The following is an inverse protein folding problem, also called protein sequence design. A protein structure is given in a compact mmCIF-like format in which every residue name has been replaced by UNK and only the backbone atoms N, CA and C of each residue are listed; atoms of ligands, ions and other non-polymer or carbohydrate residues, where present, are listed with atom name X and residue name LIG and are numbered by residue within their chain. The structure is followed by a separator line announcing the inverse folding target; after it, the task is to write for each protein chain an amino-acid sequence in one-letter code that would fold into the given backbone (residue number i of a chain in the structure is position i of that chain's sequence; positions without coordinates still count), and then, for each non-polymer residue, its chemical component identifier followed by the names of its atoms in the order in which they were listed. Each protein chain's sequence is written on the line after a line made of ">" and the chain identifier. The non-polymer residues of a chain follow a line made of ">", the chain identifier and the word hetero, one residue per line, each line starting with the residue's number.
data_IF_456583508712
#
_entry.id   IF_456583508712
#
_cell.length_a   1.000
_cell.length_b   1.000
_cell.length_c   1.000
_cell.angle_alpha   90.00
_cell.angle_beta   90.00
_cell.angle_gamma   90.00
#
_symmetry.space_group_name_H-M   'P 1'
#
loop_
_entity.id
_entity.type
_entity.pdbx_description
1 polymer ?
#
# COMPACT_ATOMS: atom_id res chain seq x y z
N UNK A 1 1.51 -12.94 24.32
CA UNK A 1 1.53 -11.79 25.37
C UNK A 1 2.63 -10.77 24.89
N UNK A 2 3.06 -10.19 23.84
CA UNK A 2 4.77 -9.65 23.33
C UNK A 2 4.00 -8.15 24.20
N UNK A 3 4.94 -8.26 24.73
CA UNK A 3 5.17 -6.63 25.94
C UNK A 3 5.88 -5.63 24.96
N UNK A 4 5.18 -4.59 24.64
CA UNK A 4 5.60 -3.32 23.95
C UNK A 4 6.97 -2.59 25.00
N UNK A 5 7.45 -3.31 26.49
CA UNK A 5 7.63 -2.29 27.29
C UNK A 5 8.95 -2.49 27.16
N UNK A 6 10.11 -2.98 26.49
CA UNK A 6 11.52 -2.74 25.96
C UNK A 6 11.94 -1.95 25.30
N UNK A 7 11.33 -0.88 24.66
CA UNK A 7 12.03 0.57 23.71
C UNK A 7 12.86 0.82 24.84
N UNK A 8 14.19 0.33 24.64
CA UNK A 8 15.66 1.22 24.82
C UNK A 8 16.53 1.27 23.53
N UNK A 9 16.22 2.13 22.99
CA UNK A 9 16.72 3.30 22.22
C UNK A 9 16.25 4.01 21.83
N UNK A 10 17.00 5.35 21.72
CA UNK A 10 16.12 6.74 21.10
C UNK A 10 15.72 5.96 19.56
N UNK A 11 14.81 6.24 19.84
CA UNK A 11 13.98 6.39 18.40
C UNK A 11 13.85 7.50 17.64
N UNK A 12 13.87 7.61 16.43
CA UNK A 12 14.09 8.57 15.86
C UNK A 12 12.33 8.60 15.03
N UNK A 13 12.03 9.84 15.89
CA UNK A 13 10.87 10.18 15.40
C UNK A 13 10.71 11.33 14.41
N UNK A 14 10.06 11.42 13.68
CA UNK A 14 10.32 12.82 12.02
C UNK A 14 9.05 12.72 11.37
N UNK A 15 8.83 14.19 10.94
CA UNK A 15 7.74 14.19 10.91
C UNK A 15 6.58 14.04 9.55
N UNK A 16 6.23 12.58 9.62
CA UNK A 16 5.92 12.57 8.14
C UNK A 16 4.62 11.61 8.88
N UNK A 17 3.58 11.38 7.86
CA UNK A 17 2.20 10.98 8.33
C UNK A 17 1.95 9.54 8.03
N UNK A 18 1.93 8.83 8.07
CA UNK A 18 1.74 7.39 7.52
C UNK A 18 0.30 7.03 7.24
N UNK A 19 -0.11 6.49 6.61
CA UNK A 19 -1.63 6.60 6.05
C UNK A 19 -1.60 5.42 5.30
N UNK A 20 -2.58 4.18 6.29
CA UNK A 20 -2.96 3.48 6.30
C UNK A 20 -4.92 3.31 6.08
N UNK A 21 -5.11 2.82 4.97
CA UNK A 21 -6.29 2.49 4.24
C UNK A 21 -7.15 1.28 5.01
N UNK A 22 -7.88 0.56 5.64
CA UNK A 22 -8.00 -0.39 6.41
C UNK A 22 -9.88 -0.88 5.67
N UNK A 23 -9.92 -2.08 4.89
CA UNK A 23 -11.35 -2.35 5.27
C UNK A 23 -11.04 -4.26 5.45
N UNK A 24 -12.15 -4.51 5.94
CA UNK A 24 -12.39 -5.76 6.53
C UNK A 24 -11.04 -6.88 7.12
N UNK A 25 -9.91 -6.28 7.18
CA UNK A 25 -8.59 -6.74 7.24
C UNK A 25 -7.88 -6.12 9.12
N UNK A 26 -8.99 -6.09 9.99
CA UNK A 26 -8.62 -5.87 11.43
C UNK A 26 -6.91 -6.65 11.60
N UNK A 27 -7.29 -7.99 11.62
CA UNK A 27 -5.82 -8.91 12.04
C UNK A 27 -5.00 -8.07 11.68
N UNK A 28 -4.84 -8.02 10.32
CA UNK A 28 -3.78 -7.61 9.24
C UNK A 28 -2.95 -6.48 9.75
N UNK A 29 -4.23 -5.27 9.74
CA UNK A 29 -4.00 -4.11 10.45
C UNK A 29 -3.52 -3.91 12.12
N UNK A 30 -3.59 -5.09 13.08
CA UNK A 30 -2.86 -5.33 13.98
C UNK A 30 -1.73 -5.98 14.17
N UNK A 31 -1.57 -7.01 12.89
CA UNK A 31 -0.11 -7.76 12.75
C UNK A 31 1.10 -6.16 12.29
N UNK A 32 0.34 -5.37 11.41
CA UNK A 32 1.42 -4.45 11.19
C UNK A 32 1.57 -3.20 11.96
N UNK A 33 0.66 -2.94 12.98
CA UNK A 33 0.62 -1.80 13.88
C UNK A 33 1.90 -2.47 15.37
N UNK A 34 1.60 -3.77 15.19
CA UNK A 34 2.92 -4.70 15.90
C UNK A 34 4.01 -4.27 15.29
N UNK A 35 4.52 -4.36 14.04
CA UNK A 35 5.64 -3.81 13.56
C UNK A 35 6.30 -2.43 13.49
N UNK A 36 5.40 -1.61 14.10
CA UNK A 36 5.87 -0.49 13.78
C UNK A 36 6.86 0.32 15.04
N UNK A 37 7.15 -0.70 16.41
CA UNK A 37 7.54 -0.08 17.57
C UNK A 37 9.01 -0.76 17.36
N UNK A 38 9.22 -1.66 15.97
CA UNK A 38 10.66 -2.43 15.96
C UNK A 38 11.33 -1.52 14.74
N UNK A 39 10.55 -0.52 13.97
CA UNK A 39 11.24 -0.09 12.94
C UNK A 39 11.98 1.26 13.36
N UNK A 40 12.94 1.35 12.52
CA UNK A 40 14.47 1.88 13.10
C UNK A 40 14.05 3.32 12.93
N UNK A 41 13.26 3.89 12.57
CA UNK A 41 12.61 5.84 12.19
C UNK A 41 11.07 5.26 12.45
N UNK A 42 10.24 6.38 13.01
CA UNK A 42 8.71 6.24 13.55
C UNK A 42 8.39 7.29 12.91
N UNK A 43 6.81 7.03 12.24
CA UNK A 43 6.19 8.78 11.95
C UNK A 43 5.89 9.33 12.96
N UNK A 44 5.66 10.64 13.14
CA UNK A 44 5.23 11.37 14.29
C UNK A 44 3.54 11.44 14.22
N UNK A 45 3.00 11.24 13.17
CA UNK A 45 1.53 10.67 12.54
C UNK A 45 1.27 9.59 11.74
N UNK A 46 0.00 8.75 12.68
CA UNK A 46 -0.54 7.71 11.88
C UNK A 46 -1.95 8.16 11.67
N UNK A 47 -2.55 7.80 10.32
CA UNK A 47 -3.86 7.82 10.31
C UNK A 47 -4.60 6.63 9.61
N UNK A 48 -5.29 6.10 10.35
CA UNK A 48 -5.81 4.63 9.71
C UNK A 48 -6.99 5.34 9.48
N UNK A 49 -7.51 4.78 8.03
CA UNK A 49 -9.06 4.93 7.04
C UNK A 49 -9.60 3.69 7.64
N UNK A 50 -10.65 3.62 8.32
CA UNK A 50 -11.20 2.37 8.27
C UNK A 50 -12.57 2.29 7.81
N UNK A 51 -12.26 1.34 6.44
CA UNK A 51 -14.13 1.16 5.69
C UNK A 51 -14.73 0.02 5.90
N UNK A 52 -14.08 -0.59 7.31
CA UNK A 52 -15.01 -2.30 7.19
C UNK A 52 -16.29 -2.12 7.47
N UNK A 53 -17.28 -2.74 7.81
CA UNK A 53 -18.50 -2.70 8.33
C UNK A 53 -18.87 -1.97 9.82
N UNK A 54 -17.54 -2.79 10.59
CA UNK A 54 -17.91 -2.84 11.77
C UNK A 54 -16.32 -2.09 12.26
N UNK A 55 -16.62 -1.00 13.52
CA UNK A 55 -15.38 -0.12 13.64
C UNK A 55 -14.62 -1.11 14.40
N UNK A 56 -13.06 -0.97 13.41
CA UNK A 56 -11.73 -1.62 14.15
C UNK A 56 -11.49 -1.20 15.30
N UNK A 57 -10.86 -2.01 16.44
CA UNK A 57 -10.49 -1.45 17.72
C UNK A 57 -9.02 -1.87 17.78
N UNK A 58 -8.46 -0.67 17.82
CA UNK A 58 -6.83 -0.52 18.23
C UNK A 58 -6.32 -0.95 19.98
N UNK A 59 -5.10 -2.00 19.75
CA UNK A 59 -5.20 -2.07 21.15
C UNK A 59 -4.17 -1.15 22.20
N UNK A 60 -4.83 -1.47 23.16
CA UNK A 60 -4.10 -0.42 24.28
C UNK A 60 -2.55 -0.10 24.51
N UNK A 61 -2.03 -1.32 24.26
CA UNK A 61 -0.50 -1.60 24.04
C UNK A 61 -0.12 -0.53 23.25
N UNK A 62 -0.56 -0.38 22.13
CA UNK A 62 -0.56 0.09 21.16
C UNK A 62 -0.52 1.65 21.06
N UNK A 63 -1.98 1.95 21.66
CA UNK A 63 -2.55 3.70 22.37
C UNK A 63 -1.02 3.81 22.90
N UNK A 64 -0.90 3.20 23.90
CA UNK A 64 0.56 3.69 25.14
C UNK A 64 1.26 3.88 24.74
N UNK A 65 2.19 2.96 23.33
CA UNK A 65 3.18 3.13 22.79
C UNK A 65 3.14 4.77 21.80
N UNK A 66 1.93 5.01 21.05
CA UNK A 66 1.97 6.41 20.58
C UNK A 66 1.91 7.55 21.46
N UNK A 67 1.54 7.46 22.40
CA UNK A 67 1.29 8.16 23.96
C UNK A 67 2.60 8.77 24.62
N UNK A 68 3.57 7.75 24.60
CA UNK A 68 4.61 7.99 25.08
C UNK A 68 5.39 8.61 23.96
N UNK A 69 5.37 7.77 23.06
CA UNK A 69 6.50 8.91 22.39
C UNK A 69 5.76 10.29 21.29
N UNK A 70 4.81 10.59 21.83
CA UNK A 70 3.71 12.24 21.41
C UNK A 70 3.29 11.07 19.95
N UNK A 71 3.20 10.45 19.28
CA UNK A 71 2.52 10.24 17.87
C UNK A 71 1.19 10.25 18.16
N UNK A 72 0.50 11.07 17.11
CA UNK A 72 -0.54 11.59 16.76
C UNK A 72 -1.30 10.53 16.23
N UNK A 73 -2.29 9.63 17.10
CA UNK A 73 -2.96 8.29 16.23
C UNK A 73 -4.18 9.27 15.68
N UNK A 74 -4.71 8.76 14.33
CA UNK A 74 -6.17 9.44 13.99
C UNK A 74 -6.51 8.26 13.44
N UNK A 75 -7.60 7.69 14.10
CA UNK A 75 -8.79 6.85 13.09
C UNK A 75 -9.89 7.09 12.88
N UNK A 76 -10.25 7.24 11.74
CA UNK A 76 -11.43 7.01 10.65
C UNK A 76 -11.88 6.68 10.34
N UNK A 77 -13.16 6.15 11.08
CA UNK A 77 -14.26 5.52 10.05
C UNK A 77 -15.33 5.93 9.61
N UNK A 78 -15.50 5.15 8.13
CA UNK A 78 -16.40 5.83 6.80
C UNK A 78 -16.57 4.47 6.42
N UNK A 79 -17.67 3.86 6.24
CA UNK A 79 -18.03 2.71 5.52
C UNK A 79 -18.39 2.77 3.91
N UNK A 80 -17.64 1.50 3.58
CA UNK A 80 -18.17 1.30 1.42
C UNK A 80 -17.01 2.67 0.92
N UNK A 81 -15.82 3.07 1.98
CA UNK A 81 -14.99 3.34 0.92
C UNK A 81 -13.84 2.72 -0.06
N UNK A 82 -13.71 2.79 -1.61
CA UNK A 82 -12.36 2.29 -1.91
C UNK A 82 -11.61 2.78 -1.77
N UNK A 83 -9.78 2.14 -1.62
CA UNK A 83 -9.11 2.44 -1.21
C UNK A 83 -8.33 4.01 -1.88
N UNK A 84 -8.52 4.21 -2.82
CA UNK A 84 -8.16 5.50 -3.66
C UNK A 84 -9.05 6.62 -2.91
N UNK A 85 -10.14 6.24 -2.36
CA UNK A 85 -11.45 7.49 -1.29
C UNK A 85 -10.44 7.35 -0.50
N UNK A 86 -10.22 6.20 0.56
CA UNK A 86 -9.59 6.36 1.97
C UNK A 86 -8.18 6.85 1.63
N UNK A 87 -7.52 6.91 1.22
CA UNK A 87 -6.17 7.47 1.14
C UNK A 87 -6.28 8.80 0.76
N UNK A 88 -7.02 9.60 0.18
CA UNK A 88 -7.33 11.07 -0.37
C UNK A 88 -8.00 11.93 0.95
N UNK A 89 -9.03 10.98 1.69
CA UNK A 89 -8.84 11.32 3.16
C UNK A 89 -7.55 11.30 4.25
N UNK A 90 -7.18 10.16 3.68
CA UNK A 90 -5.81 10.00 5.05
C UNK A 90 -4.66 11.49 4.54
N UNK A 91 -4.61 11.80 3.23
CA UNK A 91 -4.02 13.25 2.43
C UNK A 91 -4.60 14.15 3.00
N UNK A 92 -5.76 14.24 3.23
CA UNK A 92 -6.35 15.71 3.38
C UNK A 92 -6.47 15.50 5.24
N UNK A 93 -6.48 15.07 5.54
CA UNK A 93 -6.26 15.25 6.95
C UNK A 93 -4.64 15.20 8.06
N UNK A 94 -3.95 14.74 7.10
CA UNK A 94 -2.15 14.32 7.17
C UNK A 94 -1.89 15.83 7.71
N UNK A 95 -0.99 16.31 8.53
CA UNK A 95 -0.79 17.62 8.97
C UNK A 95 1.12 17.56 8.29
N UNK A 96 1.73 16.54 7.88
CA UNK A 96 3.27 16.93 7.27
C UNK A 96 3.14 17.07 6.35
N UNK A 97 4.12 17.44 5.41
CA UNK A 97 4.75 17.67 4.12
C UNK A 97 5.07 16.48 3.70
N UNK A 98 5.80 14.96 4.31
CA UNK A 98 5.76 14.13 3.48
C UNK A 98 4.65 12.66 4.90
N UNK A 99 4.61 12.24 3.57
CA UNK A 99 3.29 11.14 3.59
C UNK A 99 4.26 9.52 3.04
N UNK A 100 3.82 8.74 3.65
CA UNK A 100 4.40 7.29 3.90
C UNK A 100 2.97 6.40 3.74
N UNK A 101 2.99 5.19 2.90
CA UNK A 101 1.65 5.20 2.43
C UNK A 101 2.30 3.52 2.91
N UNK A 102 1.27 2.63 3.33
CA UNK A 102 0.81 1.47 3.55
C UNK A 102 -0.49 0.70 3.83
N UNK A 103 -0.37 -0.51 2.99
CA UNK A 103 -1.69 -1.35 2.91
C UNK A 103 -1.52 -2.12 3.82
N UNK A 104 -3.08 -2.47 4.61
CA UNK A 104 -3.04 -3.80 5.79
C UNK A 104 -2.03 -5.06 5.96
N UNK A 105 -2.14 -5.12 4.17
CA UNK A 105 -1.58 -6.81 3.40
C UNK A 105 0.10 -6.16 3.55
N UNK A 106 0.81 -5.12 3.53
CA UNK A 106 2.06 -5.00 3.30
C UNK A 106 3.17 -4.61 4.13
N UNK A 107 3.91 -5.43 4.61
CA UNK A 107 5.06 -5.62 5.71
C UNK A 107 6.04 -4.92 5.15
N UNK A 108 6.77 -3.86 5.60
CA UNK A 108 8.01 -3.37 5.11
C UNK A 108 8.70 -4.06 6.02
N UNK A 109 10.68 -3.99 6.36
CA UNK A 109 11.59 -3.80 6.79
C UNK A 109 11.53 -3.20 7.83
N UNK A 110 12.20 -3.25 9.16
CA UNK A 110 12.31 -1.98 9.79
C UNK A 110 13.05 -0.86 9.79
N UNK A 111 13.93 -0.88 8.50
CA UNK A 111 14.42 0.04 7.93
C UNK A 111 13.92 0.73 6.91
N UNK A 112 12.56 0.10 6.29
CA UNK A 112 11.80 0.81 5.13
C UNK A 112 11.81 2.30 5.34
N UNK A 113 11.47 2.85 6.65
CA UNK A 113 11.15 4.47 6.58
C UNK A 113 12.19 5.01 6.30
N UNK A 114 13.33 4.80 7.33
CA UNK A 114 14.43 5.44 7.12
C UNK A 114 15.17 5.60 6.43
N UNK A 115 15.29 4.04 5.34
CA UNK A 115 15.94 4.13 4.54
C UNK A 115 15.52 4.69 2.99
N UNK A 116 14.17 4.75 2.72
CA UNK A 116 13.28 5.29 2.08
C UNK A 116 13.82 7.55 1.78
N UNK A 117 12.71 7.59 3.17
CA UNK A 117 13.36 9.10 3.70
C UNK A 117 14.34 9.32 3.74
N UNK A 118 15.78 9.01 3.81
CA UNK A 118 16.77 9.79 3.30
C UNK A 118 17.31 9.52 2.46
N UNK A 119 17.09 8.15 1.22
CA UNK A 119 17.10 8.30 0.06
C UNK A 119 16.60 9.30 -1.01
N UNK A 120 15.32 9.68 -0.78
CA UNK A 120 14.49 10.82 -0.62
C UNK A 120 15.48 12.54 -0.56
N UNK A 121 15.71 12.35 0.54
CA UNK A 121 16.36 13.68 0.81
C UNK A 121 17.66 13.64 0.07
N UNK A 122 18.17 13.10 0.39
CA UNK A 122 19.90 12.41 -0.43
C UNK A 122 19.85 12.91 -2.08
N UNK A 123 18.79 12.07 -2.98
CA UNK A 123 18.83 12.47 -4.35
C UNK A 123 17.97 13.55 -4.34
N UNK A 124 17.47 14.58 -3.63
CA UNK A 124 16.40 15.67 -3.85
C UNK A 124 15.24 15.39 -4.82
N UNK A 125 15.04 14.32 -4.21
CA UNK A 125 13.33 13.60 -5.21
C UNK A 125 12.30 14.05 -4.25
N UNK A 126 10.89 14.19 -4.90
CA UNK A 126 10.05 14.43 -4.41
C UNK A 126 9.30 13.14 -4.24
N UNK A 127 9.79 11.87 -3.90
CA UNK A 127 9.56 10.74 -3.47
C UNK A 127 10.24 9.43 -3.87
N UNK A 128 9.77 8.45 -3.23
CA UNK A 128 10.55 6.84 -3.40
C UNK A 128 9.44 6.06 -3.46
N UNK A 129 8.96 5.22 -4.42
CA UNK A 129 8.14 4.33 -5.25
C UNK A 129 8.15 3.06 -3.54
N UNK A 130 7.46 2.69 -3.41
CA UNK A 130 7.21 1.45 -2.74
C UNK A 130 7.69 0.19 -4.18
N UNK A 131 8.58 -0.69 -3.16
CA UNK A 131 8.42 -1.92 -3.88
C UNK A 131 7.92 -3.06 -3.49
N UNK A 132 7.19 -4.67 -3.84
CA UNK A 132 6.97 -5.18 -2.94
C UNK A 132 7.38 -6.45 -3.13
N UNK A 133 7.32 -7.35 -2.50
CA UNK A 133 7.84 -8.62 -2.87
C UNK A 133 6.99 -9.72 -2.83
N UNK A 134 6.22 -10.61 -3.30
CA UNK A 134 4.51 -11.17 -3.55
C UNK A 134 5.07 -12.76 -2.68
N UNK A 135 4.87 -13.34 -1.84
CA UNK A 135 5.08 -14.64 -1.23
C UNK A 135 4.53 -15.35 -1.65
N UNK A 136 5.30 -16.84 -2.05
CA UNK A 136 4.14 -17.70 -2.55
C UNK A 136 4.77 -19.22 -2.59
N UNK A 137 4.56 -19.95 -1.45
CA UNK A 137 4.81 -21.21 -1.38
C UNK A 137 4.69 -21.99 -1.72
N UNK A 138 3.09 -21.76 -1.80
CA UNK A 138 2.34 -23.01 -2.03
C UNK A 138 2.16 -23.25 -3.92
N UNK A 139 1.58 -24.51 -4.30
CA UNK A 139 2.04 -24.44 -5.49
C UNK A 139 1.39 -23.27 -6.68
N UNK A 140 -0.12 -23.81 -6.07
CA UNK A 140 -1.36 -22.54 -7.07
C UNK A 140 -0.69 -20.76 -6.97
N UNK A 141 -0.15 -20.66 -5.99
CA UNK A 141 0.07 -19.41 -5.44
C UNK A 141 1.63 -19.18 -6.17
N UNK A 142 2.20 -20.25 -6.56
CA UNK A 142 3.62 -20.07 -7.05
C UNK A 142 3.61 -19.89 -9.21
N UNK A 143 2.50 -20.65 -9.03
CA UNK A 143 1.83 -20.18 -10.51
C UNK A 143 1.25 -18.50 -10.73
N UNK A 144 -0.34 -18.18 -9.63
CA UNK A 144 -0.46 -17.46 -9.98
C UNK A 144 0.71 -16.26 -9.64
N UNK A 145 1.14 -15.93 -9.09
CA UNK A 145 2.56 -15.49 -8.58
C UNK A 145 3.24 -14.79 -10.07
N UNK A 146 3.80 -16.10 -10.99
CA UNK A 146 4.48 -16.42 -11.87
C UNK A 146 3.79 -15.37 -13.42
N UNK A 147 2.20 -15.67 -13.24
CA UNK A 147 1.23 -15.22 -14.48
C UNK A 147 1.22 -13.71 -13.78
N UNK A 148 1.23 -13.40 -12.72
CA UNK A 148 0.51 -12.02 -12.33
C UNK A 148 1.66 -10.56 -12.07
N UNK A 149 2.92 -10.86 -10.77
CA UNK A 149 3.65 -10.30 -10.43
C UNK A 149 4.97 -10.57 -10.21
N UNK A 150 4.97 -11.41 -11.41
CA UNK A 150 6.78 -12.60 -11.42
C UNK A 150 7.43 -13.00 -9.87
N UNK A 151 8.62 -13.03 -10.18
CA UNK A 151 9.45 -13.66 -9.31
C UNK A 151 10.34 -12.59 -8.47
N UNK A 152 10.26 -11.66 -9.02
CA UNK A 152 11.47 -10.28 -8.38
C UNK A 152 10.45 -9.29 -7.57
N UNK A 153 10.44 -8.38 -6.72
CA UNK A 153 9.77 -6.96 -6.07
C UNK A 153 9.95 -6.38 -7.31
N UNK A 154 8.27 -6.16 -6.74
CA UNK A 154 7.68 -5.05 -8.15
C UNK A 154 7.12 -3.37 -7.63
N UNK A 155 7.78 -2.82 -8.28
CA UNK A 155 7.10 -1.24 -8.35
C UNK A 155 5.60 -1.17 -7.82
N UNK A 156 5.10 -0.91 -6.63
CA UNK A 156 3.69 -0.34 -6.23
C UNK A 156 3.61 1.14 -5.37
N UNK A 157 2.59 0.93 -5.32
CA UNK A 157 2.04 2.02 -4.38
C UNK A 157 2.25 1.88 -3.05
N UNK A 158 1.55 1.07 -2.28
CA UNK A 158 2.11 1.11 -0.52
C UNK A 158 3.43 0.75 -1.02
N UNK A 159 3.63 1.44 0.09
CA UNK A 159 5.57 1.53 0.55
C UNK A 159 6.18 2.65 -0.12
N UNK A 160 5.06 3.18 -0.77
CA UNK A 160 5.66 4.94 -1.09
C UNK A 160 6.04 5.56 -0.06
N UNK A 161 6.98 6.92 -0.04
CA UNK A 161 7.13 7.79 0.97
C UNK A 161 7.27 8.82 -0.32
N UNK A 162 6.56 10.14 -0.05
CA UNK A 162 6.16 11.09 -1.13
C UNK A 162 6.52 12.40 -0.10
N UNK A 163 6.68 13.51 -0.65
CA UNK A 163 6.49 14.56 -0.39
C UNK A 163 4.89 15.43 -0.87
N UNK A 164 4.07 15.83 0.07
CA UNK A 164 2.23 15.87 -0.10
C UNK A 164 2.27 16.59 -1.18
N UNK A 165 3.01 17.84 -1.49
CA UNK A 165 2.89 18.57 -2.70
C UNK A 165 2.78 17.81 -4.15
N UNK A 166 2.75 16.67 -4.09
CA UNK A 166 2.79 16.25 -5.72
C UNK A 166 1.63 15.59 -5.94
N UNK A 167 0.82 15.96 -4.83
CA UNK A 167 -0.46 15.68 -4.82
C UNK A 167 -1.22 16.81 -5.87
N UNK A 168 -0.74 17.77 -5.58
CA UNK A 168 -0.98 18.97 -6.45
C UNK A 168 -0.60 19.19 -7.72
N UNK A 169 0.42 18.33 -8.38
CA UNK A 169 0.42 18.20 -9.94
C UNK A 169 -0.39 17.31 -10.31
N UNK A 170 -0.50 15.70 -9.67
CA UNK A 170 -0.44 14.61 -10.19
C UNK A 170 -2.26 15.01 -10.03
N UNK A 171 -2.61 15.61 -8.74
CA UNK A 171 -4.28 15.31 -8.48
C UNK A 171 -4.34 14.21 -7.55
N UNK A 172 -5.83 14.04 -6.57
CA UNK A 172 -5.52 12.69 -5.84
C UNK A 172 -6.23 11.66 -6.47
N UNK A 173 -6.10 10.46 -5.60
CA UNK A 173 -6.77 9.42 -6.61
C UNK A 173 -7.95 9.11 -6.92
N UNK A 174 -8.86 8.33 -8.00
CA UNK A 174 -9.98 7.99 -8.89
C UNK A 174 -10.47 7.28 -7.37
N UNK A 175 -11.60 8.35 -6.74
CA UNK A 175 -12.36 7.36 -5.85
C UNK A 175 -13.36 5.98 -6.27
N UNK A 176 -14.17 6.01 -7.57
CA UNK A 176 -14.88 5.68 -8.31
C UNK A 176 -14.85 4.07 -8.01
N UNK A 177 -13.23 3.68 -8.36
CA UNK A 177 -12.82 2.20 -8.60
C UNK A 177 -12.58 1.39 -7.58
N UNK A 178 -12.74 -0.03 -7.30
CA UNK A 178 -12.04 -0.66 -6.30
C UNK A 178 -11.02 -0.72 -6.72
N UNK A 179 -9.80 -0.70 -7.59
CA UNK A 179 -8.83 -1.63 -7.70
C UNK A 179 -7.87 -0.67 -8.92
N UNK A 180 -6.83 -0.65 -9.17
CA UNK A 180 -5.82 0.21 -10.22
C UNK A 180 -6.16 1.66 -10.04
N UNK A 181 -6.44 2.33 -9.25
CA UNK A 181 -6.62 3.67 -8.57
C UNK A 181 -5.09 4.05 -8.63
N UNK A 182 -4.50 3.12 -8.12
CA UNK A 182 -2.85 3.50 -7.34
C UNK A 182 -1.93 3.27 -8.85
N UNK A 183 -2.17 2.34 -9.54
CA UNK A 183 -1.51 2.22 -11.09
C UNK A 183 -1.80 3.49 -11.75
N UNK A 184 -3.26 3.71 -12.02
CA UNK A 184 -3.43 5.31 -12.58
C UNK A 184 -2.77 6.06 -12.55
N UNK A 185 -2.92 6.58 -11.10
CA UNK A 185 -1.97 7.92 -9.96
C UNK A 185 -0.56 7.57 -10.28
N UNK A 186 -0.06 6.39 -9.94
CA UNK A 186 1.87 6.58 -10.31
C UNK A 186 1.89 6.74 -12.15
N UNK A 187 0.85 6.10 -12.88
CA UNK A 187 1.20 6.77 -14.10
C UNK A 187 1.31 8.46 -14.46
N UNK A 188 0.18 8.69 -14.01
CA UNK A 188 -0.02 10.15 -13.65
C UNK A 188 0.92 10.87 -13.41
N UNK A 189 1.51 10.70 -12.28
CA UNK A 189 3.22 10.89 -11.83
C UNK A 189 4.50 11.01 -12.76
N UNK A 190 4.58 9.43 -13.59
CA UNK A 190 5.26 9.22 -14.20
C UNK A 190 5.29 10.09 -15.93
N UNK A 191 3.52 10.46 -16.37
CA UNK A 191 3.67 11.25 -17.24
C UNK A 191 4.25 13.03 -16.83
N UNK A 192 4.12 13.21 -15.83
CA UNK A 192 4.34 14.65 -15.19
C UNK A 192 5.50 14.64 -15.37
N UNK A 193 6.46 13.74 -15.44
CA UNK A 193 8.32 13.35 -15.08
C UNK A 193 8.31 13.99 -13.41
N UNK A 194 7.65 13.75 -12.93
CA UNK A 194 7.95 13.84 -11.68
C UNK A 194 9.56 12.98 -10.70
N UNK A 195 10.27 13.41 -10.21
CA UNK A 195 11.64 13.01 -10.11
C UNK A 195 11.42 12.31 -8.44
N UNK A 196 11.40 10.42 -8.68
CA UNK A 196 11.44 9.96 -7.74
C UNK A 196 12.61 8.60 -7.72
N UNK A 197 13.21 8.68 -6.66
CA UNK A 197 14.27 7.66 -6.28
C UNK A 197 13.44 6.27 -6.38
N UNK A 198 14.52 5.59 -6.65
CA UNK A 198 14.14 4.29 -7.35
C UNK A 198 14.45 3.53 -5.66
N UNK A 199 13.83 2.12 -4.94
CA UNK A 199 13.57 2.07 -3.77
C UNK A 199 14.95 0.85 -3.54
N UNK A 200 15.07 1.15 -2.36
CA UNK A 200 16.24 0.03 -1.80
C UNK A 200 15.97 -0.74 -0.49
N UNK A 201 14.43 -0.85 -0.30
CA UNK A 201 13.93 -1.39 0.36
C UNK A 201 12.78 -2.13 -0.24
N UNK A 202 12.16 -3.60 0.48
CA UNK A 202 11.23 -4.14 -0.13
C UNK A 202 10.00 -4.32 0.90
N UNK A 203 8.84 -4.49 0.97
CA UNK A 203 7.81 -4.82 1.34
C UNK A 203 7.28 -6.29 1.23
N UNK A 204 7.02 -7.24 1.62
CA UNK A 204 6.50 -8.43 1.97
C UNK A 204 4.86 -8.35 2.05
N UNK A 205 4.24 -9.05 0.84
CA UNK A 205 3.11 -9.41 0.87
C UNK A 205 2.33 -10.94 0.36
N UNK A 206 2.08 -11.81 1.61
CA UNK A 206 1.90 -12.53 2.07
C UNK A 206 0.44 -13.41 1.36
N UNK A 207 -0.41 -12.83 1.34
CA UNK A 207 -1.41 -12.99 0.95
C UNK A 207 -1.74 -14.07 -0.17
N UNK A 208 -1.32 -14.62 -1.17
CA UNK A 208 -1.12 -15.24 -2.11
C UNK A 208 -1.32 -16.65 -1.41
N UNK A 209 -0.59 -17.25 -0.71
CA UNK A 209 -1.02 -18.52 0.03
C UNK A 209 -2.30 -18.58 1.08
N UNK A 210 -2.59 -17.75 1.43
CA UNK A 210 -3.97 -17.81 2.32
C UNK A 210 -5.24 -17.81 1.81
N UNK A 211 -4.92 -17.94 0.16
CA UNK A 211 -5.86 -18.19 -0.31
C UNK A 211 -6.26 -18.90 -1.61
N UNK A 212 -7.42 -19.32 -1.74
CA UNK A 212 -7.41 -20.72 -2.81
C UNK A 212 -7.65 -20.01 -4.44
N UNK A 213 -6.97 -21.03 -5.00
CA UNK A 213 -6.76 -20.41 -6.41
C UNK A 213 -8.45 -19.63 -6.90
N UNK A 214 -9.67 -20.08 -6.82
CA UNK A 214 -10.72 -19.89 -6.74
C UNK A 214 -11.08 -18.59 -6.05
N UNK A 215 -10.30 -18.15 -5.24
CA UNK A 215 -10.44 -16.64 -4.40
C UNK A 215 -10.16 -15.84 -5.24
N UNK A 216 -8.57 -16.32 -5.57
CA UNK A 216 -7.36 -15.47 -6.45
C UNK A 216 -7.89 -15.20 -7.69
N UNK A 217 -8.81 -16.56 -8.30
CA UNK A 217 -9.25 -15.97 -9.73
C UNK A 217 -10.17 -14.70 -9.62
N UNK A 218 -11.40 -15.28 -8.45
CA UNK A 218 -12.21 -14.40 -8.72
C UNK A 218 -11.98 -13.05 -8.03
N UNK A 219 -10.78 -12.41 -7.11
CA UNK A 219 -10.16 -11.55 -6.93
C UNK A 219 -9.54 -10.83 -7.93
N UNK A 220 -9.29 -11.73 -8.83
CA UNK A 220 -8.54 -10.56 -10.00
C UNK A 220 -9.39 -10.49 -11.06
N UNK A 221 -10.85 -11.42 -11.46
CA UNK A 221 -11.81 -10.61 -12.27
C UNK A 221 -12.49 -9.60 -11.79
N UNK A 222 -12.30 -9.65 -10.62
CA UNK A 222 -13.04 -8.32 -9.94
C UNK A 222 -12.00 -7.07 -10.09
N UNK A 223 -11.05 -7.14 -9.82
CA UNK A 223 -9.81 -6.13 -9.69
C UNK A 223 -9.97 -5.69 -11.48
N UNK A 224 -9.67 -6.25 -12.16
CA UNK A 224 -9.77 -6.41 -13.63
C UNK A 224 -10.69 -5.40 -14.35
N UNK A 225 -12.37 -5.97 -13.67
CA UNK A 225 -13.49 -4.79 -13.98
C UNK A 225 -13.69 -3.66 -13.41
N UNK A 226 -13.01 -3.29 -12.38
CA UNK A 226 -12.77 -1.95 -11.84
C UNK A 226 -11.53 -1.01 -12.78
N UNK A 227 -10.21 -1.85 -13.00
CA UNK A 227 -9.59 -1.33 -13.71
C UNK A 227 -9.76 -0.99 -15.08
N UNK A 228 -10.31 -1.81 -15.75
CA UNK A 228 -10.50 -1.46 -17.28
C UNK A 228 -11.81 -0.55 -17.28
N UNK A 229 -12.33 0.26 -16.43
CA UNK A 229 -12.55 1.71 -16.02
C UNK A 229 -11.98 2.81 -16.18
N UNK A 230 -10.73 2.61 -15.84
CA UNK A 230 -9.51 3.82 -15.51
C UNK A 230 -8.91 4.24 -17.45
N UNK A 231 -8.53 5.46 -17.50
CA UNK A 231 -8.20 6.10 -18.77
C UNK A 231 -6.94 5.33 -18.88
N UNK A 232 -6.16 5.14 -18.14
CA UNK A 232 -5.06 4.68 -17.96
C UNK A 232 -4.74 3.24 -19.25
N UNK A 233 -5.88 2.11 -18.84
CA UNK A 233 -6.00 1.31 -19.26
C UNK A 233 -6.50 1.13 -20.33
N UNK A 234 -7.70 2.10 -20.22
CA UNK A 234 -8.00 1.81 -21.82
C UNK A 234 -6.96 2.65 -22.81
N UNK A 235 -6.03 3.60 -22.58
CA UNK A 235 -5.07 3.65 -23.25
C UNK A 235 -4.28 2.42 -23.93
N UNK A 236 -3.99 1.36 -22.75
CA UNK A 236 -3.21 0.42 -23.15
C UNK A 236 -3.82 -0.78 -23.89
N UNK A 237 -4.24 -0.63 -25.32
CA UNK A 237 -5.33 -1.92 -26.06
C UNK A 237 -4.71 -2.91 -26.16
N UNK A 238 -2.97 -3.15 -25.56
CA UNK A 238 -2.72 -4.64 -25.71
C UNK A 238 -2.99 -5.76 -24.35
N UNK A 239 -3.71 -4.78 -23.30
CA UNK A 239 -3.57 -5.73 -22.71
C UNK A 239 -5.75 -6.67 -23.10
N UNK A 240 -6.30 -5.70 -23.73
CA UNK A 240 -7.29 -6.31 -24.34
C UNK A 240 -7.15 -7.89 -25.43
N UNK A 241 -6.04 -7.21 -26.12
CA UNK A 241 -5.53 -8.37 -27.36
C UNK A 241 -4.96 -9.73 -26.26
N UNK A 242 -4.27 -9.82 -25.43
CA UNK A 242 -3.48 -10.52 -24.79
C UNK A 242 -4.72 -11.38 -24.11
N UNK A 243 -6.01 -10.90 -23.45
CA UNK A 243 -7.38 -11.88 -22.96
C UNK A 243 -8.04 -11.87 -24.03
N UNK A 244 -8.29 -11.41 -25.36
CA UNK A 244 -9.14 -12.05 -26.08
C UNK A 244 -8.17 -13.36 -26.83
N UNK A 245 -6.78 -13.08 -26.82
CA UNK A 245 -5.77 -14.28 -27.54
C UNK A 245 -5.70 -15.62 -26.13
N UNK A 246 -6.09 -15.24 -25.13
CA UNK A 246 -6.39 -16.55 -24.13
C UNK A 246 -7.49 -16.85 -23.58
N UNK A 247 -8.81 -16.08 -24.59
CA UNK A 247 -10.18 -16.56 -24.25
C UNK A 247 -10.14 -17.79 -25.60
N UNK A 248 -9.67 -17.04 -26.58
CA UNK A 248 -9.41 -17.91 -27.87
C UNK A 248 -8.46 -19.24 -27.83
N UNK A 249 -7.64 -19.38 -27.60
CA UNK A 249 -6.93 -20.70 -27.45
C UNK A 249 -7.91 -21.64 -26.02
N UNK A 250 -8.13 -21.04 -25.17
CA UNK A 250 -9.33 -21.43 -24.00
C UNK A 250 -10.49 -21.78 -24.90
N UNK A 251 -10.98 -21.68 -26.00
CA UNK A 251 -12.35 -22.03 -26.61
C UNK A 251 -11.67 -23.00 -27.57
N UNK A 252 -10.47 -22.83 -28.24
CA UNK A 252 -10.12 -23.70 -29.38
C UNK A 252 -9.75 -25.08 -28.98
N UNK A 253 -9.05 -24.92 -27.34
CA UNK A 253 -8.26 -26.42 -26.36
C UNK A 253 -10.20 -27.76 -26.23
N UNK A 254 -11.02 -26.34 -26.43
CA UNK A 254 -12.61 -27.39 -25.17
C UNK A 254 -13.02 -27.79 -26.93
#
# INVERSE_FOLDING_TARGET
>A
MIVFNKIKAHKMVEDISLIIPSRDAEERLLQLLRCIPNWKMIPNEIIIIDSSDNKISIPKDFESFTKNLNIQLLIIHETNLYPGHARNIGISKSKNSILAFLDTSTFPTNKWLYSGFNLMKNNNSMGVWGNTYYQAKAFHSKIFRACTFGAKPIKTFPGSILNKSIFNICGLFIESVRAGEDGDWMSRAELQKIKMSPPNEFLSYDELDSSSLKQLIKKWFRNYKHTAKLPFFRAHKDYYYYGISLVAVLVAYN
#
